data_IF_782986917939
#
_entry.id   IF_782986917939
#
_cell.length_a   1.000
_cell.length_b   1.000
_cell.length_c   1.000
_cell.angle_alpha   90.00
_cell.angle_beta   90.00
_cell.angle_gamma   90.00
#
_symmetry.space_group_name_H-M   'P 1'
#
loop_
_entity.id
_entity.type
_entity.pdbx_description
1 polymer ?
#
# COMPACT_ATOMS: atom_id res chain seq x y z
N UNK A 1 40.13 32.38 -43.97
CA UNK A 1 38.69 31.41 -44.68
C UNK A 1 38.76 30.63 -43.26
N UNK A 2 37.42 30.60 -43.58
CA UNK A 2 36.97 29.76 -42.15
C UNK A 2 36.49 27.99 -42.29
N UNK A 3 36.93 27.18 -41.65
CA UNK A 3 36.98 25.65 -42.29
C UNK A 3 35.88 25.01 -40.41
N UNK A 4 34.74 25.17 -41.25
CA UNK A 4 33.82 24.46 -40.26
C UNK A 4 33.27 22.87 -40.24
N UNK A 5 34.09 22.42 -39.15
CA UNK A 5 33.49 20.76 -39.15
C UNK A 5 32.02 20.88 -38.83
N UNK A 6 31.85 19.91 -39.59
CA UNK A 6 29.79 19.94 -39.20
C UNK A 6 29.97 18.54 -38.66
N UNK A 7 29.39 18.70 -37.34
CA UNK A 7 29.34 17.22 -36.16
C UNK A 7 27.63 16.77 -36.87
N UNK A 8 27.42 15.84 -37.68
CA UNK A 8 26.23 15.17 -37.83
C UNK A 8 25.75 14.66 -36.79
N UNK A 9 24.54 14.41 -36.92
CA UNK A 9 23.17 13.82 -35.61
C UNK A 9 23.88 12.81 -35.14
N UNK A 10 24.47 12.31 -33.55
CA UNK A 10 24.86 11.10 -33.13
C UNK A 10 23.64 10.51 -32.94
N UNK A 11 23.33 9.12 -34.07
CA UNK A 11 22.23 8.81 -34.26
C UNK A 11 22.23 7.72 -32.73
N UNK A 12 21.03 7.95 -31.91
CA UNK A 12 20.92 7.48 -30.85
C UNK A 12 20.93 5.67 -30.89
N UNK A 13 21.96 5.14 -30.18
CA UNK A 13 22.01 3.59 -30.25
C UNK A 13 21.10 2.32 -30.14
N UNK A 14 20.99 1.07 -30.66
CA UNK A 14 19.84 0.73 -30.34
C UNK A 14 19.76 -0.12 -29.21
N UNK A 15 20.47 0.01 -27.99
CA UNK A 15 20.78 -0.24 -27.21
C UNK A 15 20.17 1.07 -26.32
N UNK A 16 20.13 2.35 -26.40
CA UNK A 16 19.08 3.42 -25.56
C UNK A 16 17.57 2.83 -26.20
N UNK A 17 16.98 2.70 -27.50
CA UNK A 17 15.91 2.42 -27.81
C UNK A 17 15.37 0.99 -26.76
N UNK A 18 16.18 -0.03 -26.66
CA UNK A 18 15.75 -0.91 -25.97
C UNK A 18 15.33 -1.13 -24.31
N UNK A 19 16.74 -0.33 -23.35
CA UNK A 19 15.97 0.29 -22.46
C UNK A 19 14.95 1.12 -22.23
N UNK A 20 14.91 1.96 -23.19
CA UNK A 20 13.63 2.87 -23.45
C UNK A 20 12.46 1.93 -23.33
N UNK A 21 12.60 0.72 -24.01
CA UNK A 21 11.27 -0.32 -24.15
C UNK A 21 11.16 -0.90 -22.80
N UNK A 22 12.31 -1.30 -21.84
CA UNK A 22 11.96 -1.88 -21.02
C UNK A 22 11.55 -0.84 -19.48
N UNK A 23 12.12 0.45 -20.02
CA UNK A 23 11.55 1.23 -18.42
C UNK A 23 9.97 1.54 -18.74
N UNK A 24 9.54 1.33 -20.61
CA UNK A 24 7.84 1.86 -20.17
C UNK A 24 7.62 0.50 -20.28
N UNK A 25 7.77 -0.53 -20.31
CA UNK A 25 7.06 -2.06 -20.67
C UNK A 25 7.11 -1.90 -18.34
N UNK A 26 7.89 -2.11 -17.64
CA UNK A 26 7.71 -1.94 -16.23
C UNK A 26 6.84 -1.07 -16.08
N UNK A 27 7.17 0.54 -16.22
CA UNK A 27 6.39 1.35 -16.12
C UNK A 27 5.07 1.18 -16.55
N UNK A 28 4.81 0.50 -17.54
CA UNK A 28 3.17 -0.08 -17.42
C UNK A 28 2.76 -1.24 -16.90
N UNK A 29 3.65 -1.74 -16.21
CA UNK A 29 3.29 -3.40 -15.32
C UNK A 29 2.88 -2.60 -14.43
N UNK A 30 3.61 -1.97 -13.79
CA UNK A 30 3.05 -1.00 -12.79
C UNK A 30 1.89 -0.35 -12.24
N UNK A 31 1.80 0.37 -13.53
CA UNK A 31 0.32 1.09 -13.92
C UNK A 31 -0.61 0.12 -13.97
N UNK A 32 -0.33 -1.25 -14.84
CA UNK A 32 -1.40 -2.08 -14.98
C UNK A 32 -1.95 -2.76 -13.73
N UNK A 33 -0.60 -3.78 -12.76
CA UNK A 33 -0.96 -3.80 -11.74
C UNK A 33 -1.99 -3.36 -10.56
N UNK A 34 -1.21 -1.57 -10.57
CA UNK A 34 -2.35 -0.60 -9.63
C UNK A 34 -3.67 -0.68 -10.66
N UNK A 35 -3.90 -0.16 -11.57
CA UNK A 35 -4.69 0.12 -12.30
C UNK A 35 -6.16 -1.02 -12.15
N UNK A 36 -5.30 -2.00 -12.28
CA UNK A 36 -6.11 -3.50 -11.57
C UNK A 36 -6.99 -3.61 -9.88
N UNK A 37 -5.92 -3.59 -9.82
CA UNK A 37 -6.27 -3.16 -7.99
C UNK A 37 -7.06 -2.11 -7.75
N UNK A 38 -7.03 -0.67 -8.34
CA UNK A 38 -8.14 0.10 -8.49
C UNK A 38 -9.98 -0.07 -9.18
N UNK A 39 -9.76 -0.66 -10.09
CA UNK A 39 -10.99 -0.95 -10.98
C UNK A 39 -11.60 -2.00 -10.84
N UNK A 40 -10.81 -3.06 -9.38
CA UNK A 40 -11.95 -4.43 -8.75
C UNK A 40 -12.60 -3.72 -7.82
N UNK A 41 -13.25 -2.86 -7.84
CA UNK A 41 -14.03 -2.53 -7.42
C UNK A 41 -15.78 -2.92 -7.04
N UNK A 42 -15.69 -4.17 -7.34
CA UNK A 42 -17.09 -4.82 -7.87
C UNK A 42 -17.34 -5.34 -6.60
N UNK A 43 -18.68 -5.54 -6.57
CA UNK A 43 -19.39 -6.21 -5.05
C UNK A 43 -19.24 -7.61 -5.12
N UNK A 44 -18.13 -7.96 -4.68
CA UNK A 44 -17.89 -9.79 -3.99
C UNK A 44 -15.97 -9.76 -3.69
N UNK A 45 -15.85 -8.70 -3.45
CA UNK A 45 -14.28 -8.67 -3.18
C UNK A 45 -14.28 -10.14 -1.99
N UNK A 46 -13.12 -10.74 -2.44
CA UNK A 46 -13.33 -11.97 -1.59
C UNK A 46 -12.00 -11.84 -0.18
N UNK A 47 -12.25 -13.17 0.49
CA UNK A 47 -11.35 -13.35 1.90
C UNK A 47 -10.32 -12.23 1.86
N UNK A 48 -9.50 -12.62 0.84
CA UNK A 48 -7.95 -11.96 0.78
C UNK A 48 -7.96 -10.62 0.74
N UNK A 49 -8.88 -9.96 0.20
CA UNK A 49 -9.17 -8.33 -0.50
C UNK A 49 -9.54 -7.73 0.99
N UNK A 50 -10.07 -8.57 1.97
CA UNK A 50 -10.06 -8.06 3.35
C UNK A 50 -9.32 -8.20 4.33
N UNK A 51 -8.61 -9.34 4.26
CA UNK A 51 -7.25 -9.33 5.29
C UNK A 51 -6.48 -8.44 4.42
N UNK A 52 -6.03 -7.97 3.53
CA UNK A 52 -5.00 -6.82 3.15
C UNK A 52 -5.71 -5.64 3.35
N UNK A 53 -6.88 -5.30 3.41
CA UNK A 53 -7.75 -4.04 4.22
C UNK A 53 -7.40 -4.22 5.60
N UNK A 54 -7.47 -5.01 6.80
CA UNK A 54 -7.09 -5.14 7.59
C UNK A 54 -5.69 -5.16 8.11
N UNK A 55 -4.65 -5.97 7.21
CA UNK A 55 -3.57 -5.74 7.53
C UNK A 55 -3.02 -3.61 7.17
N UNK A 56 -3.75 -3.02 6.26
CA UNK A 56 -3.56 -2.03 5.97
C UNK A 56 -4.00 -0.39 7.10
N UNK A 57 -5.05 -0.97 7.56
CA UNK A 57 -5.82 -0.37 8.69
C UNK A 57 -4.60 -0.83 10.30
N UNK A 58 -3.67 -1.46 9.96
CA UNK A 58 -2.97 -1.61 11.24
C UNK A 58 -3.05 -2.97 12.17
N UNK A 59 -4.26 -3.66 11.70
CA UNK A 59 -5.16 -4.42 12.63
C UNK A 59 -4.42 -5.68 12.86
N UNK A 60 -3.22 -5.94 11.79
CA UNK A 60 -2.47 -7.23 11.71
C UNK A 60 -3.09 -8.74 11.88
N UNK A 61 -2.71 -9.33 13.63
CA UNK A 61 -2.75 -10.11 14.21
C UNK A 61 -4.53 -9.72 15.16
N UNK A 62 -4.79 -8.55 15.27
CA UNK A 62 -6.12 -8.38 15.50
C UNK A 62 -7.15 -8.54 14.97
N UNK A 63 -6.71 -8.30 13.27
CA UNK A 63 -8.47 -8.10 12.33
C UNK A 63 -7.93 -10.23 11.92
N UNK A 64 -7.58 -10.51 11.89
CA UNK A 64 -7.55 -12.03 11.89
C UNK A 64 -8.10 -12.94 13.50
N UNK A 65 -8.17 -12.38 14.26
CA UNK A 65 -8.85 -12.49 15.63
C UNK A 65 -10.69 -12.13 15.49
N UNK A 66 -10.73 -11.34 14.85
CA UNK A 66 -11.84 -11.15 14.79
C UNK A 66 -12.93 -11.87 14.07
N UNK A 67 -14.88 -12.06 14.27
CA UNK A 67 -15.44 -12.82 13.29
C UNK A 67 -15.46 -11.94 11.89
N UNK A 68 -16.17 -12.93 11.10
CA UNK A 68 -16.22 -12.30 9.89
C UNK A 68 -17.26 -11.05 10.18
N UNK A 69 -18.59 -10.89 10.35
CA UNK A 69 -19.25 -9.80 10.87
C UNK A 69 -18.61 -8.58 11.36
N UNK A 70 -18.15 -8.48 12.40
CA UNK A 70 -17.06 -7.45 13.27
C UNK A 70 -16.09 -7.24 12.25
N UNK A 71 -15.35 -8.10 11.48
CA UNK A 71 -14.58 -7.61 10.36
C UNK A 71 -15.63 -6.00 9.27
N UNK A 72 -16.60 -6.94 8.90
CA UNK A 72 -17.29 -5.88 7.94
C UNK A 72 -17.71 -4.51 8.59
N UNK A 73 -17.79 -4.68 10.08
CA UNK A 73 -18.25 -3.48 10.77
C UNK A 73 -17.05 -2.39 10.73
N UNK A 74 -16.26 -2.96 11.10
CA UNK A 74 -14.63 -2.19 11.65
C UNK A 74 -14.68 -1.39 10.25
N UNK A 75 -14.46 -2.50 9.15
CA UNK A 75 -14.02 -1.70 7.94
C UNK A 75 -14.88 -0.36 7.10
N UNK A 76 -16.30 -0.97 7.34
CA UNK A 76 -17.37 -0.21 7.33
C UNK A 76 -17.53 1.33 8.05
N UNK A 77 -16.75 1.53 9.53
CA UNK A 77 -16.85 2.37 10.30
C UNK A 77 -15.16 2.95 9.97
N UNK A 78 -14.27 2.27 9.26
CA UNK A 78 -13.29 2.85 9.03
C UNK A 78 -12.64 3.31 7.50
N UNK A 79 -13.68 3.05 7.17
CA UNK A 79 -14.02 3.69 5.75
C UNK A 79 -15.64 4.72 5.66
N UNK A 80 -15.74 4.81 6.50
CA UNK A 80 -17.04 5.62 6.09
C UNK A 80 -16.29 6.98 5.78
N UNK A 81 -15.24 7.59 6.14
CA UNK A 81 -14.91 8.85 4.18
C UNK A 81 -14.13 7.76 3.51
N UNK A 82 -14.81 6.80 2.55
CA UNK A 82 -14.43 6.51 1.69
C UNK A 82 -13.46 7.55 0.43
N UNK A 83 -13.54 8.72 0.34
CA UNK A 83 -13.03 9.83 -0.46
C UNK A 83 -11.30 10.07 0.57
N UNK A 84 -11.42 9.76 1.99
CA UNK A 84 -10.05 10.15 2.51
C UNK A 84 -9.22 8.74 1.74
N UNK A 85 -10.18 7.98 2.15
CA UNK A 85 -9.07 6.32 1.97
C UNK A 85 -9.23 6.09 0.63
N UNK A 86 -9.53 6.63 -0.32
CA UNK A 86 -9.02 6.75 -1.21
C UNK A 86 -7.67 7.83 -1.96
N UNK A 87 -7.91 8.99 -1.26
CA UNK A 87 -7.17 9.89 -1.13
C UNK A 87 -5.24 9.37 -0.48
N UNK A 88 -5.40 8.44 0.35
CA UNK A 88 -4.37 7.76 1.23
C UNK A 88 -3.58 7.22 0.69
N UNK A 89 -4.75 6.17 -0.22
CA UNK A 89 -4.02 5.05 -0.96
C UNK A 89 -3.39 5.78 -2.26
N UNK A 90 -4.07 7.01 -3.06
CA UNK A 90 -3.01 7.23 -4.38
C UNK A 90 -1.80 7.95 -3.33
N UNK A 91 -1.64 8.68 -2.22
CA UNK A 91 -0.38 8.96 -1.34
C UNK A 91 0.55 8.18 -1.04
N UNK A 92 0.12 6.72 -0.71
CA UNK A 92 0.88 5.95 -0.69
C UNK A 92 1.49 5.59 -1.40
N UNK A 93 0.92 5.34 -2.51
CA UNK A 93 1.13 5.25 -3.95
C UNK A 93 2.41 6.26 -4.53
N UNK A 94 1.76 7.34 -4.74
CA UNK A 94 2.66 8.55 -5.48
C UNK A 94 4.49 8.59 -4.16
N UNK A 95 4.12 8.24 -2.77
CA UNK A 95 5.09 8.08 -2.58
C UNK A 95 5.99 7.18 -2.49
N UNK A 96 5.64 5.34 -2.94
CA UNK A 96 6.52 4.42 -3.39
C UNK A 96 7.08 4.88 -4.33
N UNK A 97 6.27 5.40 -5.35
CA UNK A 97 6.93 5.96 -6.74
C UNK A 97 7.70 6.49 -6.93
N UNK A 98 7.99 8.07 -6.21
CA UNK A 98 8.70 8.70 -5.70
C UNK A 98 10.34 8.01 -4.82
N UNK A 99 9.81 7.15 -3.93
CA UNK A 99 11.31 6.08 -3.37
C UNK A 99 11.19 5.68 -4.67
N UNK A 100 11.01 4.42 -5.41
CA UNK A 100 11.66 4.34 -7.15
C UNK A 100 12.56 4.86 -7.94
N UNK A 101 12.06 6.34 -7.70
CA UNK A 101 12.67 7.18 -8.91
C UNK A 101 13.76 7.83 -7.83
N UNK A 102 13.74 8.03 -6.76
CA UNK A 102 14.58 8.31 -6.16
C UNK A 102 16.32 7.30 -6.05
N UNK A 103 16.03 6.02 -5.93
CA UNK A 103 16.49 4.93 -6.33
C UNK A 103 17.25 4.85 -7.44
N UNK A 104 16.62 5.61 -8.35
CA UNK A 104 16.89 4.93 -10.00
C UNK A 104 17.64 5.94 -10.53
N UNK A 105 18.08 7.13 -9.56
CA UNK A 105 18.36 8.56 -10.05
C UNK A 105 19.77 8.09 -10.05
N UNK A 106 20.75 8.62 -11.10
CA UNK A 106 22.11 9.03 -11.27
C UNK A 106 22.83 10.00 -10.92
N UNK A 107 23.50 10.67 -10.03
CA UNK A 107 23.59 10.10 -8.82
C UNK A 107 22.54 9.91 -8.27
N UNK A 108 23.05 8.70 -7.02
CA UNK A 108 21.53 8.11 -6.28
C UNK A 108 21.04 9.56 -5.01
N UNK A 109 19.97 10.05 -5.16
CA UNK A 109 19.61 10.94 -4.50
C UNK A 109 18.87 10.53 -3.04
N UNK A 110 19.72 10.14 -2.38
CA UNK A 110 19.37 10.05 -0.94
C UNK A 110 18.34 10.85 -0.31
N UNK A 111 18.23 12.08 -0.41
CA UNK A 111 17.57 13.32 0.25
C UNK A 111 15.98 12.51 -0.08
N UNK A 112 15.84 12.81 -1.71
CA UNK A 112 14.59 12.28 -1.91
C UNK A 112 13.72 11.14 -1.83
N UNK A 113 15.02 10.10 -1.67
CA UNK A 113 14.28 8.64 -1.01
C UNK A 113 13.80 8.89 0.34
N UNK A 114 14.61 9.23 1.44
CA UNK A 114 14.18 9.66 2.97
C UNK A 114 13.21 10.62 2.61
N UNK A 115 12.53 11.42 1.90
CA UNK A 115 11.48 12.13 2.21
C UNK A 115 9.96 10.99 1.30
N UNK A 116 10.20 10.20 0.79
CA UNK A 116 9.70 9.37 0.08
C UNK A 116 8.94 8.51 0.85
N UNK A 117 10.23 7.58 2.09
CA UNK A 117 9.78 6.80 3.12
C UNK A 117 9.15 8.10 4.40
N UNK A 118 9.34 9.17 4.22
CA UNK A 118 8.89 9.87 5.27
C UNK A 118 7.50 10.10 4.85
N UNK A 119 6.91 10.44 3.65
CA UNK A 119 5.57 10.51 3.57
C UNK A 119 5.08 9.10 3.59
N UNK A 120 5.45 8.23 2.90
CA UNK A 120 4.82 7.14 3.00
C UNK A 120 4.34 6.06 4.60
N UNK A 121 5.07 6.70 5.76
CA UNK A 121 5.54 6.23 6.97
C UNK A 121 4.25 7.53 7.26
N UNK A 122 3.92 8.40 7.32
CA UNK A 122 2.58 9.62 7.69
C UNK A 122 1.54 8.99 7.24
N UNK A 123 1.55 8.50 6.34
CA UNK A 123 0.25 8.03 5.43
C UNK A 123 -0.18 6.73 6.19
N UNK A 124 0.60 6.03 6.57
CA UNK A 124 0.68 4.46 6.90
C UNK A 124 -0.18 4.52 8.13
N UNK A 125 0.59 5.55 9.29
CA UNK A 125 0.05 5.96 10.69
C UNK A 125 -1.27 6.59 10.41
N UNK A 126 -1.44 7.43 9.85
CA UNK A 126 -2.96 7.73 9.57
C UNK A 126 -3.80 6.44 9.23
N UNK A 127 -3.35 5.54 8.48
CA UNK A 127 -4.98 4.32 8.34
C UNK A 127 -4.88 3.53 9.89
N UNK A 128 -3.51 3.47 10.29
CA UNK A 128 -3.64 2.52 11.56
C UNK A 128 -3.94 3.06 12.55
N UNK A 129 -3.73 4.72 12.91
CA UNK A 129 -4.57 5.32 14.03
C UNK A 129 -6.36 5.36 13.91
N UNK A 130 -6.92 5.55 12.88
CA UNK A 130 -7.74 5.20 12.20
C UNK A 130 -9.17 3.44 12.24
N UNK A 131 -8.24 2.61 11.69
CA UNK A 131 -8.13 1.68 11.85
C UNK A 131 -8.17 0.91 13.51
N UNK A 132 -7.88 1.62 14.39
CA UNK A 132 -7.46 1.53 15.99
C UNK A 132 -8.62 2.05 16.82
N UNK A 133 -9.11 3.18 16.34
CA UNK A 133 -10.16 4.00 16.65
C UNK A 133 -11.80 3.37 16.14
N UNK A 134 -11.76 2.44 15.37
CA UNK A 134 -12.92 2.02 14.52
C UNK A 134 -12.99 0.41 15.24
N UNK A 135 -12.01 -0.39 15.51
CA UNK A 135 -11.78 -0.95 16.83
C UNK A 135 -12.36 -1.07 17.95
N UNK A 136 -11.59 0.11 18.87
CA UNK A 136 -12.16 0.09 20.02
C UNK A 136 -13.88 0.20 19.68
N UNK A 137 -14.41 1.43 18.77
CA UNK A 137 -15.64 1.52 18.77
C UNK A 137 -16.42 0.83 18.72
N UNK A 138 -15.97 -0.69 18.05
CA UNK A 138 -16.53 -2.09 17.52
C UNK A 138 -16.18 -2.73 18.92
N UNK A 139 -15.61 -2.68 20.50
CA UNK A 139 -15.34 -3.57 21.13
C UNK A 139 -15.74 -2.96 22.07
N UNK A 140 -16.53 -1.49 21.93
CA UNK A 140 -17.04 -1.14 22.89
C UNK A 140 -19.07 -1.26 22.44
N UNK A 141 -19.16 -1.60 21.49
CA UNK A 141 -20.66 -2.13 21.44
C UNK A 141 -21.02 -3.68 21.05
N UNK A 142 -19.55 -4.46 21.72
CA UNK A 142 -19.69 -5.87 22.31
C UNK A 142 -20.16 -6.23 22.96
N UNK A 143 -21.15 -7.68 23.68
CA UNK A 143 -21.28 -7.78 25.18
C UNK A 143 -19.84 -8.49 25.69
N UNK A 144 -19.61 -8.51 27.06
CA UNK A 144 -18.56 -8.73 27.69
C UNK A 144 -18.36 -10.53 26.82
N UNK A 145 -19.06 -11.26 27.24
CA UNK A 145 -18.86 -12.58 26.65
C UNK A 145 -18.12 -12.74 24.83
N UNK A 146 -18.76 -11.43 24.59
CA UNK A 146 -17.94 -11.24 22.86
C UNK A 146 -16.47 -10.93 22.73
N UNK A 147 -16.11 -9.84 23.79
CA UNK A 147 -14.89 -9.22 23.98
C UNK A 147 -14.15 -10.54 24.53
N UNK A 148 -14.41 -11.33 25.55
CA UNK A 148 -13.69 -12.40 25.80
C UNK A 148 -13.31 -13.34 24.94
N UNK A 149 -14.03 -13.58 23.93
CA UNK A 149 -14.09 -14.96 22.76
C UNK A 149 -13.02 -14.23 21.94
N UNK A 150 -13.17 -12.61 21.62
CA UNK A 150 -12.16 -12.02 20.69
C UNK A 150 -10.79 -12.07 21.40
N UNK A 151 -10.30 -11.93 23.33
CA UNK A 151 -9.12 -11.82 23.37
C UNK A 151 -8.52 -13.02 23.31
N UNK A 152 -9.66 -14.35 23.53
CA UNK A 152 -8.90 -15.91 23.32
C UNK A 152 -8.33 -15.86 21.84
N UNK A 153 -9.18 -15.53 20.84
CA UNK A 153 -8.94 -16.12 19.23
C UNK A 153 -7.82 -14.97 18.93
N UNK A 154 -7.23 -13.83 19.83
CA UNK A 154 -6.18 -13.62 19.51
C UNK A 154 -5.49 -13.75 20.60
N UNK A 155 -4.83 -14.27 21.15
CA UNK A 155 -4.02 -15.10 22.29
C UNK A 155 -3.56 -16.48 21.50
N UNK A 156 -4.48 -16.99 20.85
CA UNK A 156 -4.35 -18.08 19.93
C UNK A 156 -3.74 -17.75 18.54
N UNK A 157 -4.13 -16.55 17.99
CA UNK A 157 -3.84 -16.13 16.55
C UNK A 157 -2.02 -15.97 16.59
N UNK A 158 -1.59 -15.54 18.15
CA UNK A 158 0.17 -14.93 18.48
C UNK A 158 0.39 -16.46 18.66
N UNK A 159 -0.21 -16.94 19.41
CA UNK A 159 1.00 -18.65 19.65
C UNK A 159 1.23 -19.46 18.52
N UNK A 160 0.04 -19.29 17.64
CA UNK A 160 0.01 -20.38 16.07
C UNK A 160 1.14 -19.73 15.02
N UNK A 161 1.50 -18.08 15.21
CA UNK A 161 2.97 -17.65 14.52
C UNK A 161 4.25 -18.11 14.63
N UNK A 162 4.59 -17.98 16.04
CA UNK A 162 5.62 -18.60 17.44
C UNK A 162 6.08 -19.74 16.45
N UNK A 163 5.17 -20.67 16.46
CA UNK A 163 5.48 -22.41 16.03
C UNK A 163 5.99 -22.19 14.31
N UNK A 164 5.82 -21.31 13.97
CA UNK A 164 6.34 -21.49 12.59
C UNK A 164 7.53 -20.85 11.82
N UNK A 165 8.60 -20.54 13.03
CA UNK A 165 9.64 -20.16 12.70
C UNK A 165 10.53 -20.87 13.10
#
# INVERSE_FOLDING_TARGET
MTHAANEGPRRAGRGVKIALGISLALNLAVLGAIGGAVLTGAPGAGMHDRLDMMRSLGLGPMGLALERDDREEIAARATTDRVALRADRRALLEATLAFSDAVAAEPFDRAAAAAALQAQRGHVVGLQERGHLALLDQLETMPQAARERFADRLRHALTRHGDRR
#
